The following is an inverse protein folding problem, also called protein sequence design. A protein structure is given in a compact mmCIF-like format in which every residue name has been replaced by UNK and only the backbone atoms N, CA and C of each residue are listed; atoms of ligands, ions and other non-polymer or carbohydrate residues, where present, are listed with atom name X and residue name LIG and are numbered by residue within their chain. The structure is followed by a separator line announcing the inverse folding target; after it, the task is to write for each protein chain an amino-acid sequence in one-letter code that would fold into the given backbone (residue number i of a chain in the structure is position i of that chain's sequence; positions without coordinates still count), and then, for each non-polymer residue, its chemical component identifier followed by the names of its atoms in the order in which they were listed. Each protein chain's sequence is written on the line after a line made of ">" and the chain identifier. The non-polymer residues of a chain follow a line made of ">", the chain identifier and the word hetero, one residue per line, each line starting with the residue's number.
data_IF_126423638581
#
_entry.id   IF_126423638581
#
_cell.length_a   1.000
_cell.length_b   1.000
_cell.length_c   1.000
_cell.angle_alpha   90.00
_cell.angle_beta   90.00
_cell.angle_gamma   90.00
#
_symmetry.space_group_name_H-M   'P 1'
#
loop_
_entity.id
_entity.type
_entity.pdbx_description
1 polymer ?
#
# COMPACT_ATOMS: atom_id res chain seq x y z
N UNK A 1 45.64 4.37 36.59
CA UNK A 1 45.38 3.89 36.16
C UNK A 1 43.92 3.43 37.39
N UNK A 2 44.14 3.24 38.23
CA UNK A 2 42.98 3.65 39.39
C UNK A 2 42.06 4.77 38.90
N UNK A 3 42.21 5.55 38.85
CA UNK A 3 41.17 7.17 38.73
C UNK A 3 40.46 6.91 37.34
N UNK A 4 41.48 6.12 36.29
CA UNK A 4 40.46 5.96 34.90
C UNK A 4 39.62 5.41 34.98
N UNK A 5 39.67 3.85 35.16
CA UNK A 5 38.79 2.62 35.75
C UNK A 5 37.62 3.37 36.90
N UNK A 6 38.12 4.37 37.75
CA UNK A 6 36.46 4.88 38.13
C UNK A 6 35.52 5.78 37.32
N UNK A 7 36.19 6.57 36.74
CA UNK A 7 35.77 7.58 35.47
C UNK A 7 34.93 6.23 34.78
N UNK A 8 35.25 5.60 34.32
CA UNK A 8 34.57 4.41 33.58
C UNK A 8 33.58 3.73 33.61
N UNK A 9 33.80 3.32 35.18
CA UNK A 9 32.56 2.72 36.13
C UNK A 9 31.37 3.82 36.39
N UNK A 10 31.54 4.85 36.71
CA UNK A 10 30.55 6.13 36.36
C UNK A 10 29.72 6.28 35.36
N UNK A 11 30.53 6.15 34.06
CA UNK A 11 29.89 6.17 33.24
C UNK A 11 28.80 5.33 32.46
N UNK A 12 29.35 4.22 33.30
CA UNK A 12 27.96 2.70 33.23
C UNK A 12 26.75 2.93 33.51
N UNK A 13 26.92 3.61 34.57
CA UNK A 13 25.53 3.87 35.22
C UNK A 13 24.43 5.37 34.31
N UNK A 14 24.96 5.90 33.29
CA UNK A 14 24.23 6.39 32.25
C UNK A 14 22.92 5.37 31.90
N UNK A 15 21.82 5.44 32.24
CA UNK A 15 20.76 4.33 32.14
C UNK A 15 20.47 5.33 30.39
N UNK A 16 20.17 4.21 29.65
CA UNK A 16 20.39 4.57 28.29
C UNK A 16 18.96 4.87 27.99
N UNK A 17 18.52 5.75 28.21
CA UNK A 17 16.67 6.36 27.87
C UNK A 17 16.20 5.84 26.57
N UNK A 18 15.63 4.98 26.65
CA UNK A 18 15.19 4.36 25.41
C UNK A 18 13.84 4.96 25.01
N UNK A 19 14.01 5.45 23.83
CA UNK A 19 12.88 6.50 23.47
C UNK A 19 11.79 5.36 23.48
N UNK A 20 10.08 6.04 24.61
CA UNK A 20 9.00 5.71 24.23
C UNK A 20 8.68 5.21 22.81
N UNK A 21 8.89 4.05 22.05
CA UNK A 21 7.96 3.75 21.06
C UNK A 21 6.35 3.88 20.40
N UNK A 22 6.19 3.87 21.66
CA UNK A 22 4.46 3.89 21.62
C UNK A 22 3.90 5.25 21.06
N UNK A 23 4.50 6.67 21.27
CA UNK A 23 4.10 7.72 20.43
C UNK A 23 4.88 7.96 18.74
N UNK A 24 5.76 7.22 18.43
CA UNK A 24 6.37 7.29 17.41
C UNK A 24 5.40 6.62 16.70
N UNK A 25 5.21 5.07 16.93
CA UNK A 25 4.17 4.37 16.43
C UNK A 25 2.84 4.77 15.81
N UNK A 26 2.04 5.65 17.06
CA UNK A 26 0.83 6.13 16.59
C UNK A 26 0.91 7.24 15.90
N UNK A 27 2.10 7.91 15.75
CA UNK A 27 2.39 8.94 14.49
C UNK A 27 2.86 8.31 13.41
N UNK A 28 3.16 7.21 13.28
CA UNK A 28 3.27 6.54 11.62
C UNK A 28 1.93 6.04 11.76
N UNK A 29 1.13 5.66 12.48
CA UNK A 29 -0.47 4.97 12.12
C UNK A 29 -0.97 6.08 11.87
N UNK A 30 -1.06 6.94 11.98
CA UNK A 30 -1.72 8.48 11.68
C UNK A 30 -1.21 9.17 10.35
N UNK A 31 -0.12 9.52 10.02
CA UNK A 31 0.51 9.46 8.91
C UNK A 31 0.07 8.44 7.95
N UNK A 32 0.45 6.79 8.34
CA UNK A 32 -0.48 6.25 7.03
C UNK A 32 -1.64 6.31 6.76
N UNK A 33 -2.86 6.60 7.85
CA UNK A 33 -4.34 6.42 7.61
C UNK A 33 -4.44 8.17 7.16
N UNK A 34 -3.68 9.03 6.84
CA UNK A 34 -3.87 10.76 6.14
C UNK A 34 -3.37 10.20 4.62
N UNK A 35 -2.22 9.48 4.33
CA UNK A 35 -2.00 9.23 2.60
C UNK A 35 -2.66 7.81 2.47
N UNK A 36 -3.31 7.09 3.18
CA UNK A 36 -4.41 5.98 2.59
C UNK A 36 -5.51 6.68 1.78
N UNK A 37 -5.88 7.86 1.92
CA UNK A 37 -7.09 8.18 1.21
C UNK A 37 -6.57 8.64 -0.58
N UNK A 38 -5.10 9.54 -0.13
CA UNK A 38 -4.53 10.11 -1.07
C UNK A 38 -4.12 8.88 -2.10
N UNK A 39 -3.50 8.00 -1.63
CA UNK A 39 -2.82 6.52 -2.56
C UNK A 39 -3.93 5.64 -3.25
N UNK A 40 -5.59 5.64 -2.54
CA UNK A 40 -6.37 5.31 -2.43
C UNK A 40 -7.40 5.65 -3.84
N UNK A 41 -7.15 7.31 -4.06
CA UNK A 41 -7.80 7.95 -5.19
C UNK A 41 -7.11 7.86 -6.51
N UNK A 42 -5.46 7.69 -6.10
CA UNK A 42 -4.30 7.92 -7.18
C UNK A 42 -4.91 5.99 -7.86
N UNK A 43 -5.58 5.48 -7.09
CA UNK A 43 -4.54 3.59 -7.44
C UNK A 43 -6.73 3.80 -8.09
N UNK A 44 -7.69 4.34 -7.58
CA UNK A 44 -8.85 4.25 -8.19
C UNK A 44 -9.03 5.05 -9.92
N UNK A 45 -8.14 6.39 -10.17
CA UNK A 45 -7.63 6.97 -11.63
C UNK A 45 -7.15 5.90 -12.32
N UNK A 46 -6.09 4.77 -11.97
CA UNK A 46 -5.51 4.26 -12.30
C UNK A 46 -5.87 3.04 -12.83
N UNK A 47 -6.80 2.51 -12.11
CA UNK A 47 -7.98 1.31 -12.32
C UNK A 47 -8.72 1.82 -13.32
N UNK A 48 -9.40 3.02 -13.28
CA UNK A 48 -10.05 3.66 -14.32
C UNK A 48 -9.76 3.54 -15.60
N UNK A 49 -8.28 4.31 -15.52
CA UNK A 49 -7.59 4.18 -17.10
C UNK A 49 -7.06 3.02 -17.86
N UNK A 50 -6.70 1.98 -16.75
CA UNK A 50 -6.58 0.51 -17.49
C UNK A 50 -7.41 -0.34 -17.45
N UNK A 51 -8.91 0.15 -17.16
CA UNK A 51 -10.37 -0.48 -17.35
C UNK A 51 -10.41 -0.24 -18.91
N UNK A 52 -9.91 1.41 -19.42
CA UNK A 52 -10.85 2.09 -20.27
C UNK A 52 -9.67 1.33 -21.51
N UNK A 53 -8.56 1.39 -21.58
CA UNK A 53 -7.37 0.99 -22.46
C UNK A 53 -7.70 -0.97 -22.29
N UNK A 54 -8.26 -1.59 -21.60
CA UNK A 54 -8.85 -3.24 -21.48
C UNK A 54 -9.65 -2.93 -22.88
N UNK A 55 -11.12 -2.27 -22.25
CA UNK A 55 -12.15 -2.03 -23.04
C UNK A 55 -12.22 -1.89 -24.32
N UNK A 56 -11.04 -0.94 -24.93
CA UNK A 56 -10.70 -0.74 -26.44
C UNK A 56 -9.94 -1.60 -26.96
N UNK A 57 -9.23 -2.19 -26.70
CA UNK A 57 -8.57 -3.67 -26.79
C UNK A 57 -9.40 -4.91 -27.39
N UNK A 58 -10.49 -4.83 -26.47
CA UNK A 58 -11.13 -5.85 -26.36
C UNK A 58 -12.33 -5.58 -27.67
N UNK A 59 -13.22 -4.53 -27.86
CA UNK A 59 -13.99 -3.78 -28.61
C UNK A 59 -12.85 -3.73 -30.22
N UNK A 60 -11.80 -3.43 -30.15
CA UNK A 60 -11.23 -3.40 -31.25
C UNK A 60 -11.08 -5.03 -31.77
N UNK A 61 -10.35 -5.56 -30.90
CA UNK A 61 -10.50 -7.57 -31.54
C UNK A 61 -11.61 -7.83 -31.88
N UNK A 62 -12.75 -7.71 -31.71
CA UNK A 62 -14.12 -7.94 -31.47
C UNK A 62 -14.10 -7.37 -33.03
N UNK A 63 -14.18 -6.12 -33.50
CA UNK A 63 -14.64 -5.49 -34.94
C UNK A 63 -13.86 -5.97 -35.68
N UNK A 64 -12.12 -6.33 -35.42
CA UNK A 64 -11.49 -7.47 -36.15
C UNK A 64 -11.88 -9.25 -36.37
N UNK A 65 -13.04 -9.17 -36.09
CA UNK A 65 -13.36 -10.98 -36.62
C UNK A 65 -12.53 -11.92 -35.47
N UNK A 66 -11.68 -11.46 -34.45
CA UNK A 66 -10.66 -12.46 -33.76
C UNK A 66 -11.41 -13.22 -33.03
N UNK A 67 -11.44 -14.61 -32.92
CA UNK A 67 -12.55 -15.62 -32.56
C UNK A 67 -11.50 -15.71 -31.48
N UNK A 68 -12.47 -16.84 -30.56
CA UNK A 68 -12.24 -16.98 -29.15
C UNK A 68 -11.73 -15.79 -28.03
N UNK A 69 -11.95 -14.83 -28.02
CA UNK A 69 -12.08 -13.30 -26.95
C UNK A 69 -12.53 -13.70 -25.88
N UNK A 70 -13.26 -14.25 -25.84
CA UNK A 70 -14.15 -14.89 -24.02
C UNK A 70 -13.50 -14.74 -23.11
N UNK A 71 -12.52 -15.32 -23.28
CA UNK A 71 -10.88 -15.51 -22.28
C UNK A 71 -10.35 -14.06 -21.91
N UNK A 72 -10.32 -13.02 -22.99
CA UNK A 72 -9.71 -12.07 -23.05
C UNK A 72 -10.61 -11.15 -22.51
N UNK A 73 -11.91 -11.15 -22.50
CA UNK A 73 -13.42 -10.60 -22.56
C UNK A 73 -13.24 -10.65 -20.47
N UNK A 74 -13.33 -12.27 -20.22
CA UNK A 74 -13.53 -12.58 -18.43
C UNK A 74 -12.35 -12.06 -18.29
N UNK A 75 -11.15 -12.17 -18.36
CA UNK A 75 -9.56 -11.61 -18.05
C UNK A 75 -9.84 -10.16 -17.51
N UNK A 76 -10.25 -9.26 -18.07
CA UNK A 76 -10.56 -8.00 -18.43
C UNK A 76 -11.33 -7.97 -17.28
N UNK A 77 -12.53 -8.45 -17.17
CA UNK A 77 -13.62 -8.01 -16.01
C UNK A 77 -13.34 -8.31 -14.83
N UNK A 78 -12.94 -9.28 -14.66
CA UNK A 78 -12.28 -9.80 -13.48
C UNK A 78 -11.50 -9.18 -12.76
N UNK A 79 -10.03 -8.81 -13.85
CA UNK A 79 -9.27 -7.48 -13.60
C UNK A 79 -9.56 -6.33 -12.67
N UNK A 80 -10.65 -5.81 -13.49
CA UNK A 80 -11.36 -4.63 -13.36
C UNK A 80 -12.36 -4.50 -12.12
N UNK A 81 -13.25 -5.92 -11.85
CA UNK A 81 -13.89 -6.05 -10.63
C UNK A 81 -12.45 -6.39 -9.55
N UNK A 82 -11.63 -6.81 -9.57
CA UNK A 82 -10.61 -7.00 -8.65
C UNK A 82 -9.74 -5.65 -8.12
N UNK A 83 -9.54 -4.98 -9.06
CA UNK A 83 -9.40 -3.55 -8.73
C UNK A 83 -10.16 -2.67 -8.01
N UNK A 84 -11.83 -2.58 -8.50
CA UNK A 84 -11.98 -2.25 -7.78
C UNK A 84 -12.55 -2.77 -6.19
N UNK A 85 -12.94 -3.81 -6.21
CA UNK A 85 -12.90 -4.61 -4.46
C UNK A 85 -11.41 -4.32 -3.85
N UNK A 86 -10.37 -4.31 -4.32
CA UNK A 86 -8.75 -4.23 -3.54
C UNK A 86 -8.94 -3.09 -2.50
N UNK A 87 -9.61 -2.02 -2.72
CA UNK A 87 -9.75 -0.80 -1.61
C UNK A 87 -10.75 -1.03 -0.83
N UNK A 88 -11.55 -1.84 -0.76
CA UNK A 88 -12.63 -1.94 0.12
C UNK A 88 -11.66 -3.38 1.07
N UNK A 89 -11.15 -4.26 0.55
CA UNK A 89 -10.15 -5.13 0.97
C UNK A 89 -9.22 -4.94 2.13
N UNK A 90 -8.48 -3.65 1.49
CA UNK A 90 -7.60 -3.08 1.94
C UNK A 90 -7.91 -2.11 3.13
N UNK A 91 -9.19 -1.78 3.33
CA UNK A 91 -9.80 -0.94 4.32
C UNK A 91 -10.40 -2.25 5.43
N UNK A 92 -11.14 -2.83 5.07
CA UNK A 92 -11.08 -4.23 5.68
C UNK A 92 -9.93 -4.85 6.51
N UNK A 93 -9.00 -5.12 5.97
CA UNK A 93 -7.77 -5.85 6.19
C UNK A 93 -6.86 -4.82 7.48
N UNK A 94 -6.83 -3.24 7.10
CA UNK A 94 -6.28 -2.64 7.98
C UNK A 94 -7.22 -2.01 9.15
N UNK A 95 -8.30 -2.46 8.67
CA UNK A 95 -9.02 -1.97 9.96
C UNK A 95 -9.33 -0.33 9.92
N UNK A 96 -9.64 0.06 8.84
CA UNK A 96 -9.61 2.31 8.70
C UNK A 96 -10.59 1.75 7.79
#
# INVERSE_FOLDING_TARGET
>A
MKKLLTLICCLLWLEAFAQPGIEEMNKARNDLAADYFSASDLSLVLATLLGLNGAVKIYHNWQMGKHHIDADIAAWFFAALFMVLAGAFLKALFGI
#
